data_IF_476278760555
#
_entry.id   IF_476278760555
#
_cell.length_a   1.000
_cell.length_b   1.000
_cell.length_c   1.000
_cell.angle_alpha   90.00
_cell.angle_beta   90.00
_cell.angle_gamma   90.00
#
_symmetry.space_group_name_H-M   'P 1'
#
loop_
_entity.id
_entity.type
_entity.pdbx_description
1 polymer ?
#
# COMPACT_ATOMS: atom_id res chain seq x y z
N UNK A 1 22.75 21.35 -41.08
CA UNK A 1 21.74 20.58 -42.19
C UNK A 1 20.47 20.48 -41.05
N UNK A 2 19.33 20.85 -41.66
CA UNK A 2 18.27 20.37 -40.97
C UNK A 2 17.11 19.74 -41.61
N UNK A 3 16.24 19.13 -40.73
CA UNK A 3 14.99 17.79 -41.52
C UNK A 3 13.81 18.33 -41.17
N UNK A 4 12.57 18.49 -42.19
CA UNK A 4 11.42 18.79 -41.94
C UNK A 4 10.65 17.62 -41.32
N UNK A 5 10.24 17.83 -40.46
CA UNK A 5 9.00 16.89 -39.85
C UNK A 5 7.95 17.30 -40.71
N UNK A 6 7.43 18.37 -41.35
CA UNK A 6 6.20 18.49 -41.65
C UNK A 6 5.42 17.47 -42.66
N UNK A 7 3.92 17.15 -42.24
CA UNK A 7 3.73 16.10 -43.14
C UNK A 7 3.91 16.54 -45.30
N UNK A 8 3.53 17.63 -45.55
CA UNK A 8 4.29 18.05 -46.85
C UNK A 8 5.58 17.99 -47.53
N UNK A 9 6.36 17.99 -45.88
CA UNK A 9 7.81 17.50 -46.64
C UNK A 9 8.39 16.91 -45.55
N UNK A 10 7.80 15.56 -45.56
CA UNK A 10 7.79 14.56 -44.22
C UNK A 10 9.92 14.01 -44.52
N UNK A 11 10.60 14.36 -43.27
CA UNK A 11 11.97 13.75 -43.47
C UNK A 11 12.84 14.45 -44.66
N UNK A 12 12.44 15.21 -45.33
CA UNK A 12 13.17 16.38 -46.50
C UNK A 12 13.97 17.13 -45.45
N UNK A 13 15.43 17.15 -46.41
CA UNK A 13 16.58 17.92 -45.47
C UNK A 13 16.55 19.39 -46.16
N UNK A 14 17.14 20.46 -45.67
CA UNK A 14 17.24 21.59 -46.16
C UNK A 14 18.21 22.12 -45.00
N UNK A 15 18.94 23.26 -46.21
CA UNK A 15 19.89 24.18 -45.30
C UNK A 15 18.97 25.67 -45.38
N UNK A 16 19.12 26.50 -44.38
CA UNK A 16 18.23 27.58 -44.22
C UNK A 16 19.37 28.41 -43.00
N UNK A 17 19.04 29.81 -42.91
CA UNK A 17 20.01 30.28 -42.63
C UNK A 17 19.47 29.86 -40.81
N UNK A 18 20.70 30.41 -40.27
CA UNK A 18 20.81 29.36 -38.42
C UNK A 18 20.20 31.23 -37.64
N UNK A 19 20.16 32.67 -38.40
CA UNK A 19 19.74 33.59 -37.57
C UNK A 19 18.63 33.98 -38.34
N UNK A 20 17.74 33.43 -38.87
CA UNK A 20 16.21 33.46 -39.86
C UNK A 20 14.99 33.59 -39.16
N UNK A 21 15.21 33.87 -37.54
CA UNK A 21 14.33 34.13 -36.84
C UNK A 21 14.62 36.08 -35.99
N UNK A 22 15.58 36.08 -36.36
CA UNK A 22 16.24 37.55 -35.79
C UNK A 22 16.12 38.85 -36.71
N UNK A 23 15.37 40.18 -36.04
CA UNK A 23 14.82 41.16 -36.37
C UNK A 23 16.04 41.46 -37.71
N UNK A 24 16.89 41.44 -37.89
CA UNK A 24 17.73 41.57 -39.29
C UNK A 24 18.37 40.23 -40.07
N UNK A 25 17.70 38.72 -39.43
CA UNK A 25 18.59 37.62 -40.12
C UNK A 25 17.94 37.42 -41.51
N UNK A 26 18.64 36.67 -42.29
CA UNK A 26 18.95 36.34 -43.60
C UNK A 26 17.58 35.35 -43.56
N UNK A 27 17.19 35.64 -44.68
CA UNK A 27 15.85 34.50 -45.52
C UNK A 27 16.72 33.22 -46.26
N UNK A 28 17.70 33.16 -46.59
CA UNK A 28 18.87 31.59 -47.00
C UNK A 28 17.61 31.40 -46.64
N UNK A 29 17.27 29.84 -47.50
CA UNK A 29 16.44 29.00 -47.59
C UNK A 29 16.53 28.14 -48.61
N UNK A 30 17.56 26.77 -48.42
CA UNK A 30 17.24 25.61 -49.86
C UNK A 30 17.01 24.14 -49.47
N UNK A 31 15.71 23.41 -50.19
CA UNK A 31 15.85 22.43 -50.40
C UNK A 31 17.36 21.04 -50.39
N UNK A 32 17.47 20.21 -49.97
CA UNK A 32 19.16 19.49 -50.45
C UNK A 32 18.44 17.80 -51.18
N UNK A 33 17.39 17.92 -50.55
CA UNK A 33 16.38 16.80 -51.71
C UNK A 33 15.57 16.87 -51.97
N UNK A 34 15.19 16.17 -53.17
CA UNK A 34 14.05 16.37 -54.46
C UNK A 34 12.55 16.58 -53.46
N UNK A 35 11.44 17.26 -54.09
CA UNK A 35 9.92 16.57 -53.62
C UNK A 35 9.76 15.37 -53.18
N UNK A 36 9.26 15.30 -51.88
CA UNK A 36 8.48 13.86 -50.88
C UNK A 36 7.55 13.27 -52.43
N UNK A 37 7.96 11.89 -52.87
CA UNK A 37 7.36 11.35 -53.96
C UNK A 37 5.48 11.16 -53.07
N UNK A 38 4.48 11.13 -53.76
CA UNK A 38 3.07 10.66 -53.72
C UNK A 38 2.95 10.02 -52.18
N UNK A 39 3.35 8.56 -52.37
CA UNK A 39 3.18 7.91 -51.61
C UNK A 39 3.93 8.15 -50.35
N UNK A 40 4.89 8.61 -50.33
CA UNK A 40 5.83 9.44 -48.70
C UNK A 40 4.79 10.05 -48.11
N UNK A 41 3.91 11.07 -48.74
CA UNK A 41 3.34 11.79 -48.26
C UNK A 41 1.98 11.36 -47.97
N UNK A 42 0.91 10.51 -48.70
CA UNK A 42 0.09 9.75 -48.06
C UNK A 42 0.45 9.05 -46.35
N UNK A 43 1.93 8.08 -46.95
CA UNK A 43 2.24 7.70 -45.38
C UNK A 43 2.66 8.37 -44.36
N UNK A 44 3.05 9.81 -44.82
CA UNK A 44 3.58 10.81 -43.20
C UNK A 44 1.94 11.55 -42.76
N UNK A 45 0.78 11.17 -43.84
CA UNK A 45 -0.41 11.38 -43.22
C UNK A 45 -0.92 10.48 -42.23
N UNK A 46 -0.95 9.21 -42.44
CA UNK A 46 -1.18 7.98 -42.02
C UNK A 46 -0.55 8.12 -40.36
N UNK A 47 0.91 8.31 -40.46
CA UNK A 47 1.36 8.36 -39.08
C UNK A 47 0.96 9.87 -38.64
N UNK A 48 0.58 10.82 -39.42
CA UNK A 48 0.59 12.09 -38.08
C UNK A 48 -0.78 11.76 -37.87
N UNK A 49 -1.96 11.08 -38.54
CA UNK A 49 -2.92 10.67 -37.64
C UNK A 49 -2.96 10.03 -36.63
N UNK A 50 -2.19 8.17 -36.61
CA UNK A 50 -1.96 7.54 -35.52
C UNK A 50 -1.12 8.56 -34.74
N UNK A 51 -0.02 9.13 -35.15
CA UNK A 51 0.05 9.84 -33.27
C UNK A 51 -0.86 10.66 -32.96
N UNK A 52 -1.98 11.27 -33.87
CA UNK A 52 -3.12 11.81 -33.12
C UNK A 52 -3.78 10.86 -32.23
N UNK A 53 -4.06 9.73 -32.87
CA UNK A 53 -4.73 8.88 -31.89
C UNK A 53 -3.96 8.59 -30.89
N UNK A 54 -2.63 8.35 -30.65
CA UNK A 54 -2.17 7.67 -29.61
C UNK A 54 -2.05 8.62 -28.70
N UNK A 55 -1.39 10.08 -28.72
CA UNK A 55 -1.58 11.05 -28.08
C UNK A 55 -2.99 10.93 -27.07
N UNK A 56 -4.39 11.02 -28.01
CA UNK A 56 -5.61 11.37 -26.99
C UNK A 56 -5.65 10.12 -25.97
N UNK A 57 -5.23 9.10 -27.11
CA UNK A 57 -4.65 7.46 -26.08
C UNK A 57 -4.65 8.11 -24.84
N UNK A 58 -3.40 8.87 -24.63
CA UNK A 58 -2.28 9.17 -23.43
C UNK A 58 -2.87 10.04 -22.33
N UNK A 59 -3.66 10.68 -23.44
CA UNK A 59 -4.39 11.46 -22.60
C UNK A 59 -5.15 11.41 -21.41
N UNK A 60 -5.81 10.21 -22.32
CA UNK A 60 -7.29 9.46 -21.08
C UNK A 60 -6.65 8.89 -20.29
N UNK A 61 -5.36 8.13 -20.51
CA UNK A 61 -4.72 7.10 -19.56
C UNK A 61 -3.96 8.12 -17.96
N UNK A 62 -4.08 9.13 -18.95
CA UNK A 62 -3.18 9.61 -17.80
C UNK A 62 -4.21 10.64 -16.97
N UNK A 63 -5.40 11.18 -17.27
CA UNK A 63 -6.25 11.50 -16.68
C UNK A 63 -7.32 10.22 -15.59
N UNK A 64 -7.00 9.45 -16.12
CA UNK A 64 -7.91 7.91 -15.54
C UNK A 64 -6.92 7.58 -13.86
N UNK A 65 -5.64 7.43 -14.41
CA UNK A 65 -4.67 7.46 -13.69
C UNK A 65 -4.57 8.60 -12.29
N UNK A 66 -4.31 9.82 -12.93
CA UNK A 66 -4.34 11.16 -12.14
C UNK A 66 -6.11 10.87 -10.96
N UNK A 67 -7.27 10.64 -11.61
CA UNK A 67 -7.96 10.36 -10.59
C UNK A 67 -7.63 9.20 -9.92
N UNK A 68 -7.42 8.33 -10.25
CA UNK A 68 -7.24 6.92 -9.16
C UNK A 68 -6.15 7.01 -8.23
N UNK A 69 -5.33 7.87 -8.87
CA UNK A 69 -4.20 8.10 -7.52
C UNK A 69 -4.44 9.25 -6.29
N UNK A 70 -5.70 9.65 -6.67
CA UNK A 70 -6.52 10.87 -5.35
C UNK A 70 -7.05 9.63 -4.55
N UNK A 71 -8.30 8.61 -5.57
CA UNK A 71 -8.88 7.78 -4.49
C UNK A 71 -8.60 6.72 -3.88
N UNK A 72 -7.06 6.41 -4.32
CA UNK A 72 -6.13 5.37 -3.91
C UNK A 72 -5.82 6.32 -2.30
N UNK A 73 -5.40 7.78 -2.64
CA UNK A 73 -4.84 8.23 -0.91
C UNK A 73 -5.91 8.27 -0.27
N UNK A 74 -6.99 8.40 -0.61
CA UNK A 74 -8.36 8.64 0.51
C UNK A 74 -8.28 6.82 0.74
N UNK A 75 -8.53 5.78 0.18
CA UNK A 75 -8.36 4.81 0.57
C UNK A 75 -7.28 4.26 1.09
N UNK A 76 -6.69 4.61 1.27
CA UNK A 76 -4.98 4.77 2.01
C UNK A 76 -4.92 5.27 3.69
N UNK A 77 -5.71 6.41 3.93
CA UNK A 77 -6.08 7.42 4.41
C UNK A 77 -7.09 6.59 5.72
N UNK A 78 -8.28 5.63 4.89
CA UNK A 78 -9.50 5.74 5.44
C UNK A 78 -9.03 4.12 5.99
N UNK A 79 -8.31 3.37 5.34
CA UNK A 79 -7.31 2.42 5.93
C UNK A 79 -6.83 2.27 7.06
N UNK A 80 -5.95 3.62 7.06
CA UNK A 80 -5.12 3.93 8.42
C UNK A 80 -6.07 4.12 9.73
N UNK A 81 -7.26 5.05 9.24
CA UNK A 81 -8.00 5.19 10.39
C UNK A 81 -8.92 4.15 11.05
N UNK A 82 -9.24 2.77 10.03
CA UNK A 82 -9.54 1.93 10.03
C UNK A 82 -8.54 0.86 11.38
N UNK A 83 -7.62 1.07 10.88
CA UNK A 83 -6.44 0.07 11.84
C UNK A 83 -6.29 0.79 13.11
N UNK A 84 -6.40 2.15 13.52
CA UNK A 84 -6.30 2.53 14.90
C UNK A 84 -7.07 2.49 15.47
N UNK A 85 -8.75 2.20 14.38
CA UNK A 85 -9.63 2.20 15.43
C UNK A 85 -9.66 0.94 16.28
N UNK A 86 -9.44 0.25 15.23
CA UNK A 86 -9.61 -1.58 15.38
C UNK A 86 -8.24 -1.53 16.87
N UNK A 87 -7.22 -1.27 16.14
CA UNK A 87 -6.27 -1.44 17.91
C UNK A 87 -6.51 -0.94 19.10
N UNK A 88 -7.61 0.48 19.01
CA UNK A 88 -8.13 1.43 20.07
C UNK A 88 -9.17 0.05 20.65
N UNK A 89 -10.15 -0.01 19.60
CA UNK A 89 -11.15 -1.04 19.98
C UNK A 89 -10.25 -2.27 21.12
N UNK A 90 -9.73 -2.61 20.66
CA UNK A 90 -8.92 -4.55 21.19
C UNK A 90 -8.23 -3.67 22.74
N UNK A 91 -7.29 -2.76 22.61
CA UNK A 91 -7.19 -2.12 23.63
C UNK A 91 -8.45 -1.94 25.24
N UNK A 92 -9.58 -1.30 24.45
CA UNK A 92 -10.53 -1.29 25.26
C UNK A 92 -11.01 -2.63 26.02
N UNK A 93 -11.53 -3.73 24.55
CA UNK A 93 -11.62 -5.32 25.44
C UNK A 93 -11.02 -5.44 26.14
N UNK A 94 -9.46 -5.90 25.82
CA UNK A 94 -8.87 -5.91 26.91
C UNK A 94 -8.85 -5.71 28.32
N UNK A 95 -8.71 -4.30 28.26
CA UNK A 95 -8.90 -3.14 29.59
C UNK A 95 -10.43 -3.96 30.22
N UNK A 96 -11.25 -3.84 29.44
CA UNK A 96 -12.86 -4.07 30.19
C UNK A 96 -12.60 -5.44 30.61
N UNK A 97 -12.07 -6.65 29.62
CA UNK A 97 -11.75 -8.07 30.25
C UNK A 97 -11.15 -7.96 31.16
N UNK A 98 -9.48 -7.23 31.51
CA UNK A 98 -9.27 -7.30 33.09
C UNK A 98 -9.91 -7.02 34.07
N UNK A 99 -10.69 -5.60 34.00
CA UNK A 99 -11.34 -5.50 34.70
C UNK A 99 -12.77 -6.01 35.03
N UNK A 100 -13.55 -6.76 34.42
CA UNK A 100 -14.06 -7.93 35.10
C UNK A 100 -14.14 -8.93 35.54
N UNK A 101 -13.36 -9.60 34.60
CA UNK A 101 -12.39 -11.08 35.32
C UNK A 101 -11.09 -11.18 35.98
N UNK A 102 -10.83 -10.02 36.26
CA UNK A 102 -9.52 -10.03 36.67
C UNK A 102 -9.52 -10.56 38.84
N UNK A 103 -10.92 -9.53 39.32
CA UNK A 103 -10.80 -9.63 40.35
C UNK A 103 -11.32 -11.06 40.70
N UNK A 104 -12.37 -11.80 40.19
CA UNK A 104 -13.04 -12.52 39.88
C UNK A 104 -12.43 -13.94 40.11
N UNK A 105 -11.38 -13.87 38.98
CA UNK A 105 -10.10 -14.89 39.23
C UNK A 105 -9.43 -14.87 40.33
N UNK A 106 -9.28 -13.68 40.71
CA UNK A 106 -7.89 -13.74 41.93
C UNK A 106 -8.79 -14.00 43.25
N UNK A 107 -10.55 -13.49 43.24
CA UNK A 107 -11.31 -14.03 44.60
C UNK A 107 -11.30 -15.86 44.60
N UNK A 108 -11.23 -16.40 43.15
CA UNK A 108 -11.32 -17.62 43.05
C UNK A 108 -10.19 -18.44 43.55
N UNK A 109 -8.99 -17.64 43.20
CA UNK A 109 -8.01 -18.64 43.41
C UNK A 109 -7.57 -18.58 45.34
N UNK A 110 -7.88 -17.26 45.30
CA UNK A 110 -7.80 -17.04 47.06
C UNK A 110 -8.56 -18.05 47.80
N UNK A 111 -10.03 -18.39 47.25
CA UNK A 111 -10.81 -19.65 47.88
C UNK A 111 -10.20 -20.79 47.61
N UNK A 112 -10.15 -21.08 46.84
CA UNK A 112 -9.30 -23.00 46.16
C UNK A 112 -8.26 -22.81 47.56
N UNK A 113 -6.86 -22.08 47.58
CA UNK A 113 -5.86 -22.05 48.22
C UNK A 113 -6.61 -22.15 49.80
N UNK A 114 -7.21 -21.51 50.03
CA UNK A 114 -7.67 -21.42 51.45
C UNK A 114 -8.53 -22.69 51.86
N UNK A 115 -9.42 -23.11 50.74
CA UNK A 115 -10.00 -24.77 50.80
C UNK A 115 -9.40 -25.52 51.38
N UNK A 116 -8.00 -25.39 50.29
CA UNK A 116 -6.80 -26.70 50.54
C UNK A 116 -6.40 -26.44 51.47
N UNK A 117 -5.69 -25.33 51.89
CA UNK A 117 -5.06 -25.87 53.70
C UNK A 117 -5.55 -25.76 54.55
N UNK A 118 -6.68 -25.65 54.51
CA UNK A 118 -8.28 -25.89 56.04
C UNK A 118 -8.18 -27.37 55.70
N UNK A 119 -8.19 -28.24 54.41
CA UNK A 119 -8.03 -29.90 54.29
C UNK A 119 -7.17 -29.85 54.76
N UNK A 120 -5.76 -29.64 54.42
CA UNK A 120 -4.15 -30.07 55.10
C UNK A 120 -4.04 -29.86 56.21
N UNK A 121 -4.50 -28.98 56.95
CA UNK A 121 -4.85 -28.69 58.58
C UNK A 121 -5.52 -30.40 59.49
N UNK A 122 -6.31 -30.38 58.68
CA UNK A 122 -7.66 -31.47 59.49
C UNK A 122 -7.21 -32.30 59.27
N UNK A 123 -6.54 -32.83 58.11
CA UNK A 123 -5.52 -34.27 57.60
C UNK A 123 -4.93 -34.76 58.61
N UNK A 124 -3.79 -33.45 59.19
CA UNK A 124 -2.88 -33.67 59.59
C UNK A 124 -3.07 -33.33 61.00
N UNK A 125 -4.78 -33.12 61.46
CA UNK A 125 -4.59 -33.18 62.90
C UNK A 125 -5.43 -34.34 63.29
N UNK A 126 -5.82 -35.08 62.32
CA UNK A 126 -6.72 -36.13 62.23
C UNK A 126 -5.34 -37.49 62.53
N UNK A 127 -4.18 -37.40 61.69
CA UNK A 127 -3.23 -37.94 61.56
C UNK A 127 -2.33 -38.04 62.91
N UNK A 128 -2.68 -37.35 63.33
CA UNK A 128 -1.90 -37.21 64.90
C UNK A 128 -2.64 -37.65 66.05
N UNK A 129 -4.05 -38.35 65.95
CA UNK A 129 -4.86 -38.64 66.86
C UNK A 129 -5.08 -39.94 66.70
N UNK A 130 -5.07 -40.87 65.31
CA UNK A 130 -4.63 -42.24 65.43
C UNK A 130 -3.47 -42.59 66.13
N UNK A 131 -3.53 -43.68 67.22
CA UNK A 131 -3.21 -44.16 67.86
C UNK A 131 -2.24 -45.38 67.16
N UNK A 132 -0.60 -44.95 67.03
CA UNK A 132 0.40 -45.36 66.36
C UNK A 132 -0.03 -46.75 67.26
N UNK A 133 -0.44 -48.08 66.32
CA UNK A 133 -0.60 -49.61 66.67
C UNK A 133 0.66 -49.51 66.70
N UNK A 134 1.36 -50.13 67.69
CA UNK A 134 2.34 -50.69 68.46
C UNK A 134 2.26 -52.20 67.76
N UNK A 135 2.08 -52.38 66.82
CA UNK A 135 3.05 -53.88 66.12
C UNK A 135 3.79 -54.71 67.43
N UNK A 136 3.52 -54.96 68.61
CA UNK A 136 4.20 -55.61 69.81
C UNK A 136 4.34 -57.09 68.70
N UNK A 137 5.37 -57.36 67.94
CA UNK A 137 6.19 -59.16 67.83
C UNK A 137 5.92 -60.13 69.53
N UNK A 138 5.36 -60.89 69.10
CA UNK A 138 5.15 -61.58 69.84
C UNK A 138 5.85 -63.07 69.80
N UNK A 139 6.28 -63.73 69.94
CA UNK A 139 7.38 -65.04 69.58
C UNK A 139 6.11 -66.60 69.05
#
# INVERSE_FOLDING_TARGET
>A
MRTSLTVKNPGRRFLGCMNYKEKNGCNFFVWIDPETCPRGLEYAKIMQAKKEELEKGRQMVEEENDALVVKLADLTEMNVNLTTTIEAVNAQIGARKTREIGPSYCRNIIVVVVIVFVIGVLMSSVNHNYPKKNYLYLP
#
